data_IF_967478548702
#
_entry.id   IF_967478548702
#
_cell.length_a   1.000
_cell.length_b   1.000
_cell.length_c   1.000
_cell.angle_alpha   90.00
_cell.angle_beta   90.00
_cell.angle_gamma   90.00
#
_symmetry.space_group_name_H-M   'P 1'
#
loop_
_entity.id
_entity.type
_entity.pdbx_description
1 polymer ?
#
# COMPACT_ATOMS: atom_id res chain seq x y z
N UNK A 1 -12.04 -23.81 10.17
CA UNK A 1 -11.85 -24.31 9.23
C UNK A 1 -10.08 -23.92 9.40
N UNK A 2 -9.88 -22.73 8.97
CA UNK A 2 -8.47 -21.86 9.15
C UNK A 2 -8.02 -21.50 10.65
N UNK A 3 -9.55 -21.31 11.14
CA UNK A 3 -9.40 -20.76 12.84
C UNK A 3 -8.95 -19.43 12.77
N UNK A 4 -10.08 -18.29 13.49
CA UNK A 4 -9.75 -16.69 13.82
C UNK A 4 -8.82 -16.17 14.45
N UNK A 5 -8.09 -17.25 15.50
CA UNK A 5 -7.01 -16.74 15.82
C UNK A 5 -5.93 -16.53 14.76
N UNK A 6 -5.91 -17.04 13.82
CA UNK A 6 -4.95 -16.68 12.58
C UNK A 6 -4.68 -15.00 11.81
N UNK A 7 -6.32 -14.74 11.35
CA UNK A 7 -6.26 -13.51 10.60
C UNK A 7 -6.16 -11.80 11.97
N UNK A 8 -6.15 -12.72 13.34
CA UNK A 8 -6.32 -11.83 14.73
C UNK A 8 -4.92 -11.72 15.02
N UNK A 9 -3.63 -12.60 14.74
CA UNK A 9 -2.35 -12.59 15.00
C UNK A 9 -2.19 -11.66 14.10
N UNK A 10 -2.38 -11.78 12.79
CA UNK A 10 -1.79 -10.42 11.53
C UNK A 10 -1.97 -9.44 12.32
N UNK A 11 -3.21 -9.24 12.65
CA UNK A 11 -4.16 -7.89 12.23
C UNK A 11 -3.52 -6.99 13.59
N UNK A 12 -3.40 -8.07 14.62
CA UNK A 12 -2.05 -7.58 15.78
C UNK A 12 -0.60 -6.59 15.72
N UNK A 13 -0.54 -7.53 14.59
CA UNK A 13 1.24 -7.53 14.01
C UNK A 13 0.91 -6.20 13.59
N UNK A 14 -0.07 -6.32 12.49
CA UNK A 14 -0.38 -4.60 11.89
C UNK A 14 -0.63 -3.32 12.17
N UNK A 15 -1.19 -3.95 13.21
CA UNK A 15 -1.58 -2.53 14.29
C UNK A 15 -0.50 -2.37 14.89
N UNK A 16 0.68 -3.10 15.48
CA UNK A 16 1.97 -3.09 15.88
C UNK A 16 2.93 -1.84 15.28
N UNK A 17 3.09 -2.48 13.09
CA UNK A 17 3.91 -1.72 12.81
C UNK A 17 2.94 -0.14 12.63
N UNK A 18 1.64 0.49 12.68
CA UNK A 18 1.07 1.26 12.44
C UNK A 18 1.32 1.98 13.70
N UNK A 19 1.29 1.35 14.36
CA UNK A 19 1.69 2.27 16.09
C UNK A 19 3.13 3.00 15.87
N UNK A 20 3.89 1.85 15.24
CA UNK A 20 5.32 2.68 15.49
C UNK A 20 5.72 3.74 14.16
N UNK A 21 5.12 3.43 13.09
CA UNK A 21 4.90 4.48 11.52
C UNK A 21 3.79 5.15 11.63
N UNK A 22 3.24 5.80 11.61
CA UNK A 22 1.23 6.36 12.02
C UNK A 22 1.18 6.01 9.88
N UNK A 23 2.73 6.51 9.14
CA UNK A 23 2.52 6.89 7.79
C UNK A 23 1.91 5.56 7.17
N UNK A 24 2.30 4.11 7.54
CA UNK A 24 2.13 2.79 7.11
C UNK A 24 0.35 2.73 7.58
N UNK A 25 -0.34 3.27 7.84
CA UNK A 25 -1.68 3.36 8.21
C UNK A 25 -2.32 2.63 7.02
N UNK A 26 -2.43 3.29 5.90
CA UNK A 26 -3.28 3.27 4.70
C UNK A 26 -3.16 2.09 4.08
N UNK A 27 -1.40 2.39 3.72
CA UNK A 27 -1.12 0.68 2.68
C UNK A 27 -0.99 -0.07 3.39
N UNK A 28 -0.87 -0.54 4.70
CA UNK A 28 -1.00 -1.64 5.51
C UNK A 28 -2.37 -1.59 5.50
N UNK A 29 -3.50 -1.31 5.46
CA UNK A 29 -4.93 -1.51 5.77
C UNK A 29 -5.17 -1.90 4.33
N UNK A 30 -4.57 -0.91 3.05
CA UNK A 30 -5.25 -1.40 1.88
C UNK A 30 -4.80 -3.27 1.50
N UNK A 31 -3.49 -3.30 1.64
CA UNK A 31 -2.78 -4.49 1.19
C UNK A 31 -3.36 -5.54 2.34
N UNK A 32 -3.82 -5.48 3.39
CA UNK A 32 -4.67 -6.29 4.01
C UNK A 32 -5.54 -6.36 4.46
N UNK A 33 -6.20 -5.86 3.66
CA UNK A 33 -7.89 -5.58 3.70
C UNK A 33 -8.56 -6.59 4.19
N UNK A 34 -8.73 -8.07 3.57
CA UNK A 34 -8.93 -9.68 3.74
C UNK A 34 -8.74 -9.94 5.19
N UNK A 35 -7.62 -9.80 5.67
CA UNK A 35 -7.03 -9.87 7.27
C UNK A 35 -8.16 -8.85 7.94
N UNK A 36 -8.17 -7.60 7.42
CA UNK A 36 -8.75 -6.41 8.99
C UNK A 36 -10.11 -7.28 8.53
N UNK A 37 -10.74 -7.71 7.55
CA UNK A 37 -12.19 -7.48 7.21
C UNK A 37 -12.97 -9.22 7.90
N UNK A 38 -11.72 -9.49 7.68
CA UNK A 38 -12.36 -10.73 8.70
C UNK A 38 -12.37 -11.08 10.08
N UNK A 39 -10.72 -10.15 10.43
CA UNK A 39 -11.30 -9.60 12.12
C UNK A 39 -12.16 -8.76 12.44
N UNK A 40 -12.81 -7.55 11.45
CA UNK A 40 -13.94 -6.87 12.08
C UNK A 40 -15.13 -8.24 12.23
N UNK A 41 -15.70 -9.09 11.18
CA UNK A 41 -16.58 -9.98 11.04
C UNK A 41 -16.66 -10.77 11.98
N UNK A 42 -15.32 -11.71 12.55
CA UNK A 42 -15.04 -11.97 13.85
C UNK A 42 -15.33 -11.11 15.00
N UNK A 43 -15.18 -9.92 15.18
CA UNK A 43 -15.52 -8.88 16.36
C UNK A 43 -16.74 -8.73 16.54
N UNK A 44 -17.30 -8.47 15.14
CA UNK A 44 -18.64 -8.15 14.95
C UNK A 44 -19.91 -9.56 15.38
N UNK A 45 -19.17 -10.94 15.02
CA UNK A 45 -20.26 -12.09 15.51
C UNK A 45 -19.85 -11.94 16.67
N UNK A 46 -18.96 -12.22 17.09
CA UNK A 46 -18.69 -11.97 18.69
C UNK A 46 -19.70 -10.88 19.78
N UNK A 47 -19.55 -10.00 19.09
CA UNK A 47 -20.54 -8.89 19.85
C UNK A 47 -21.95 -8.90 19.64
N UNK A 48 -22.51 -9.33 18.85
CA UNK A 48 -23.93 -9.66 18.31
C UNK A 48 -24.08 -11.03 18.26
N UNK A 49 -23.36 -11.91 18.30
CA UNK A 49 -23.94 -13.22 18.23
C UNK A 49 -24.02 -14.07 16.86
N UNK A 50 -24.27 -12.80 16.05
CA UNK A 50 -24.21 -12.93 14.40
C UNK A 50 -23.67 -12.13 13.42
N UNK A 51 -23.82 -11.74 12.17
CA UNK A 51 -23.30 -10.59 11.68
C UNK A 51 -24.67 -9.45 11.56
N UNK A 52 -24.17 -8.47 11.95
CA UNK A 52 -25.70 -7.25 12.02
C UNK A 52 -25.43 -6.94 10.65
N UNK A 53 -26.28 -7.47 9.50
CA UNK A 53 -27.04 -7.06 8.04
C UNK A 53 -27.94 -5.94 7.79
N UNK A 54 -28.74 -5.89 9.27
CA UNK A 54 -29.67 -4.99 9.60
C UNK A 54 -29.41 -3.94 10.26
N UNK A 55 -28.69 -3.75 10.87
CA UNK A 55 -28.41 -3.10 12.32
C UNK A 55 -27.27 -1.83 11.76
N UNK A 56 -26.68 -2.38 10.64
CA UNK A 56 -25.42 -1.41 9.84
C UNK A 56 -24.85 -1.83 8.83
N UNK A 57 -24.45 -0.29 8.16
CA UNK A 57 -23.66 -1.19 7.14
C UNK A 57 -22.37 -1.91 7.32
N UNK A 58 -22.77 -3.26 6.80
CA UNK A 58 -21.12 -4.19 6.34
C UNK A 58 -20.88 -4.32 5.10
N UNK A 59 -21.60 -3.45 4.37
CA UNK A 59 -20.86 -3.73 2.78
C UNK A 59 -19.33 -3.92 2.44
N UNK A 60 -18.53 -2.77 3.84
CA UNK A 60 -17.30 -2.87 3.16
C UNK A 60 -16.78 -4.30 3.51
N UNK A 61 -18.01 -5.54 4.20
CA UNK A 61 -17.35 -6.81 4.66
C UNK A 61 -17.52 -7.53 3.48
N UNK A 62 -18.45 -7.49 2.67
CA UNK A 62 -18.82 -8.48 2.08
C UNK A 62 -17.54 -8.61 1.07
N UNK A 63 -16.60 -8.24 0.20
CA UNK A 63 -15.15 -9.25 -0.61
C UNK A 63 -14.80 -10.19 0.57
N UNK A 64 -14.49 -9.91 1.64
CA UNK A 64 -13.91 -11.14 2.87
C UNK A 64 -14.76 -11.97 3.15
N UNK A 65 -15.48 -11.86 2.97
CA UNK A 65 -17.00 -12.50 3.30
C UNK A 65 -17.34 -13.61 2.14
N UNK A 66 -17.35 -13.03 0.61
CA UNK A 66 -17.64 -13.52 -0.51
C UNK A 66 -16.38 -14.73 -0.28
N UNK A 67 -15.22 -13.67 -0.27
CA UNK A 67 -13.97 -15.00 -0.18
C UNK A 67 -13.90 -16.02 0.37
N UNK A 68 -14.79 -15.53 2.07
CA UNK A 68 -14.61 -17.06 3.06
C UNK A 68 -15.88 -17.72 2.11
N UNK A 69 -16.66 -18.08 1.75
CA UNK A 69 -17.72 -18.59 1.09
C UNK A 69 -17.37 -19.25 -0.03
N UNK A 70 -16.51 -19.11 -0.93
CA UNK A 70 -16.04 -19.48 -1.89
C UNK A 70 -14.95 -20.50 -1.12
N UNK A 71 -14.12 -20.35 -0.53
CA UNK A 71 -13.24 -20.91 0.07
C UNK A 71 -14.14 -22.35 0.88
N UNK A 72 -14.89 -21.91 1.86
CA UNK A 72 -15.67 -22.78 1.80
C UNK A 72 -16.44 -24.16 1.37
N UNK A 73 -17.10 -22.93 0.17
CA UNK A 73 -17.73 -24.24 -0.85
C UNK A 73 -16.50 -25.19 -1.31
N UNK A 74 -15.46 -25.04 -2.30
CA UNK A 74 -14.68 -25.57 -2.60
C UNK A 74 -14.02 -26.37 -1.18
N UNK A 75 -13.94 -26.33 -0.30
CA UNK A 75 -13.21 -26.91 1.07
C UNK A 75 -14.58 -27.88 1.35
N UNK A 76 -16.09 -28.01 0.71
CA UNK A 76 -16.93 -28.84 1.21
C UNK A 76 -17.28 -29.67 0.01
N UNK A 77 -16.85 -29.53 -1.27
CA UNK A 77 -16.87 -30.61 -2.23
C UNK A 77 -15.49 -31.14 -2.53
N UNK A 78 -14.48 -30.45 -1.89
CA UNK A 78 -12.81 -31.40 -2.02
C UNK A 78 -12.93 -32.39 -0.83
N UNK A 79 -11.84 -33.47 -1.11
CA UNK A 79 -11.28 -34.85 -0.18
C UNK A 79 -10.58 -34.46 0.43
N UNK A 80 -10.38 -35.21 1.45
CA UNK A 80 -9.35 -34.82 2.62
C UNK A 80 -8.07 -34.34 2.48
N UNK A 81 -7.37 -34.79 1.53
CA UNK A 81 -6.07 -33.99 1.52
C UNK A 81 -6.22 -33.02 0.23
N UNK A 82 -6.93 -32.55 -0.04
CA UNK A 82 -7.18 -31.45 -0.89
C UNK A 82 -7.25 -30.63 0.07
N UNK A 83 -8.75 -30.79 0.68
CA UNK A 83 -9.14 -30.02 1.66
C UNK A 83 -8.37 -29.26 2.88
N UNK A 84 -7.36 -30.15 3.28
CA UNK A 84 -5.77 -29.80 3.78
C UNK A 84 -5.19 -29.16 3.41
N UNK A 85 -5.03 -29.52 1.90
CA UNK A 85 -4.11 -28.52 0.96
C UNK A 85 -4.63 -26.71 0.69
N UNK A 86 -5.54 -26.77 0.58
CA UNK A 86 -6.51 -25.61 0.59
C UNK A 86 -6.57 -24.73 1.78
N UNK A 87 -6.49 -25.21 2.91
CA UNK A 87 -6.86 -24.44 4.15
C UNK A 87 -5.23 -24.54 4.62
N UNK A 88 -4.20 -24.66 4.17
CA UNK A 88 -2.60 -24.41 4.65
C UNK A 88 -2.86 -23.16 3.22
N UNK A 89 -3.06 -23.40 2.09
CA UNK A 89 -3.13 -22.49 0.92
C UNK A 89 -3.12 -20.97 1.61
N UNK A 90 -4.96 -21.15 1.87
CA UNK A 90 -5.42 -20.14 2.55
C UNK A 90 -4.96 -19.30 3.90
N UNK A 91 -4.30 -19.95 4.17
CA UNK A 91 -3.61 -19.86 5.99
C UNK A 91 -2.07 -18.73 5.43
N UNK A 92 -1.40 -19.41 4.37
CA UNK A 92 -0.40 -18.81 3.67
C UNK A 92 -1.08 -17.25 3.38
N UNK A 93 -1.98 -17.26 2.53
CA UNK A 93 -2.47 -15.88 1.65
C UNK A 93 -2.85 -15.07 2.94
N UNK A 94 -3.58 -15.59 4.09
CA UNK A 94 -4.00 -14.42 4.90
C UNK A 94 -2.65 -13.64 5.82
N UNK A 95 -1.66 -14.58 5.72
CA UNK A 95 -0.25 -14.31 5.96
C UNK A 95 0.12 -13.00 4.91
N UNK A 96 0.54 -13.16 3.93
CA UNK A 96 1.15 -12.74 2.02
C UNK A 96 -0.06 -11.75 1.75
N UNK A 97 0.05 -10.46 1.46
CA UNK A 97 -1.04 -10.02 0.55
C UNK A 97 -0.66 -10.02 -0.82
N UNK A 98 0.82 -10.69 -1.21
CA UNK A 98 1.07 -11.10 -2.80
C UNK A 98 0.13 -12.60 -2.91
N UNK A 99 0.28 -13.72 -1.82
CA UNK A 99 -0.58 -14.78 -1.94
C UNK A 99 -1.75 -14.71 -1.72
N UNK A 100 -2.37 -13.94 -1.57
CA UNK A 100 -4.06 -13.23 -1.10
C UNK A 100 -4.28 -12.91 -2.22
N UNK A 101 -3.36 -11.65 -3.22
CA UNK A 101 -4.13 -11.58 -4.20
C UNK A 101 -3.68 -12.13 -5.57
N UNK A 102 -2.83 -12.94 -5.50
CA UNK A 102 -2.97 -14.49 -6.50
C UNK A 102 -3.88 -15.62 -6.24
N UNK A 103 -4.07 -16.12 -5.45
CA UNK A 103 -5.46 -16.83 -4.97
C UNK A 103 -7.10 -15.97 -5.37
N UNK A 104 -6.82 -14.54 -4.53
CA UNK A 104 -8.11 -14.25 -5.18
C UNK A 104 -8.36 -13.87 -6.74
N UNK A 105 -7.47 -13.69 -7.63
CA UNK A 105 -7.36 -13.83 -9.40
C UNK A 105 -8.22 -15.33 -9.45
N UNK A 106 -7.14 -16.38 -8.91
CA UNK A 106 -7.56 -17.79 -9.21
C UNK A 106 -9.25 -18.00 -8.77
N UNK A 107 -9.87 -17.50 -7.59
CA UNK A 107 -11.32 -18.05 -7.42
C UNK A 107 -11.72 -16.58 -7.99
N UNK A 108 -11.77 -15.50 -8.58
CA UNK A 108 -12.33 -14.67 -9.49
C UNK A 108 -12.62 -15.07 -10.75
N UNK A 109 -11.56 -15.63 -11.53
CA UNK A 109 -11.43 -17.06 -12.74
C UNK A 109 -12.23 -17.56 -12.58
N UNK A 110 -12.39 -18.55 -11.37
CA UNK A 110 -13.04 -19.71 -11.33
C UNK A 110 -14.43 -18.86 -11.36
N UNK A 111 -15.01 -18.28 -10.74
CA UNK A 111 -16.08 -17.71 -10.11
C UNK A 111 -17.35 -17.51 -11.85
N UNK A 112 -16.48 -16.86 -12.68
CA UNK A 112 -16.60 -16.63 -14.28
C UNK A 112 -16.88 -17.94 -14.67
N UNK A 113 -16.65 -19.03 -14.81
CA UNK A 113 -16.76 -20.53 -15.10
C UNK A 113 -17.50 -20.90 -14.25
N UNK A 114 -17.67 -21.11 -13.04
CA UNK A 114 -19.16 -21.70 -12.41
C UNK A 114 -20.27 -21.43 -12.76
N UNK A 115 -20.46 -19.65 -12.63
CA UNK A 115 -21.31 -18.94 -12.96
C UNK A 115 -22.06 -18.89 -14.18
N UNK A 116 -21.23 -19.93 -15.22
CA UNK A 116 -21.70 -20.21 -16.31
C UNK A 116 -22.60 -21.80 -16.61
N UNK A 117 -22.47 -22.53 -15.36
CA UNK A 117 -22.54 -23.84 -15.22
C UNK A 117 -21.53 -24.69 -15.48
N UNK A 118 -20.23 -24.13 -15.73
CA UNK A 118 -19.07 -25.03 -16.22
C UNK A 118 -18.63 -25.67 -14.76
N UNK A 119 -17.72 -26.65 -15.24
CA UNK A 119 -17.20 -27.27 -14.40
C UNK A 119 -15.90 -26.66 -13.84
N UNK A 120 -15.26 -26.40 -12.72
CA UNK A 120 -13.63 -26.31 -12.38
C UNK A 120 -12.90 -27.08 -11.84
N UNK A 121 -11.70 -27.63 -12.37
CA UNK A 121 -10.97 -28.53 -11.99
C UNK A 121 -9.54 -27.80 -11.36
N UNK A 122 -9.22 -27.87 -10.11
CA UNK A 122 -8.15 -27.15 -9.76
C UNK A 122 -6.92 -28.14 -9.47
N UNK A 123 -5.92 -28.43 -10.82
CA UNK A 123 -4.80 -29.25 -10.92
C UNK A 123 -3.90 -29.11 -10.16
N UNK A 124 -3.33 -28.20 -9.89
CA UNK A 124 -2.34 -27.77 -8.55
C UNK A 124 -2.64 -28.54 -6.94
N UNK A 125 -4.24 -28.33 -6.84
CA UNK A 125 -4.54 -28.58 -5.84
C UNK A 125 -4.94 -30.07 -5.90
N UNK A 126 -4.69 -30.70 -6.79
CA UNK A 126 -5.78 -31.79 -6.76
C UNK A 126 -3.69 -32.98 -7.21
N UNK A 127 -2.96 -32.43 -7.40
CA UNK A 127 -1.40 -32.96 -8.17
C UNK A 127 -1.63 -33.63 -9.46
N UNK A 128 -2.68 -33.12 -10.21
CA UNK A 128 -2.85 -33.46 -11.45
C UNK A 128 -2.06 -32.24 -12.61
N UNK A 129 -1.46 -31.47 -12.19
CA UNK A 129 -0.94 -30.60 -13.57
C UNK A 129 -0.63 -29.25 -12.47
N UNK A 130 0.68 -28.29 -13.00
CA UNK A 130 0.64 -26.75 -12.92
C UNK A 130 0.07 -25.45 -13.46
N UNK A 131 -1.30 -26.02 -13.75
CA UNK A 131 -1.98 -24.69 -14.28
C UNK A 131 -2.72 -24.66 -13.03
N UNK A 132 -3.34 -23.58 -12.82
CA UNK A 132 -4.15 -22.84 -11.70
C UNK A 132 -5.80 -23.52 -11.72
N UNK A 133 -6.65 -23.73 -12.99
CA UNK A 133 -7.06 -23.64 -13.39
C UNK A 133 -7.87 -24.79 -14.86
N UNK A 134 -8.38 -25.44 -14.60
CA UNK A 134 -8.53 -26.78 -16.03
C UNK A 134 -10.47 -26.23 -16.15
N UNK A 135 -11.10 -25.83 -16.77
CA UNK A 135 -11.99 -25.95 -17.20
C UNK A 135 -11.99 -27.03 -18.44
N UNK A 136 -12.58 -28.60 -18.45
CA UNK A 136 -12.87 -29.91 -19.18
C UNK A 136 -13.82 -29.67 -20.16
N UNK A 137 -14.57 -28.69 -19.88
CA UNK A 137 -16.24 -28.57 -20.80
C UNK A 137 -15.80 -27.62 -22.42
N UNK A 138 -14.46 -27.27 -21.95
CA UNK A 138 -13.89 -25.83 -23.36
C UNK A 138 -12.89 -26.44 -24.07
N UNK A 139 -13.29 -26.77 -25.26
CA UNK A 139 -12.45 -27.39 -26.47
C UNK A 139 -11.61 -28.97 -26.34
N UNK A 140 -11.16 -29.37 -26.69
CA UNK A 140 -11.02 -31.29 -27.28
C UNK A 140 -10.13 -31.71 -25.55
N UNK A 141 -8.97 -30.50 -25.04
CA UNK A 141 -8.46 -30.87 -23.77
C UNK A 141 -8.87 -30.08 -22.35
N UNK A 142 -9.78 -29.43 -22.67
CA UNK A 142 -10.22 -28.92 -21.79
C UNK A 142 -9.30 -26.93 -22.18
N UNK A 143 -10.03 -26.18 -21.51
CA UNK A 143 -9.00 -24.97 -21.41
C UNK A 143 -8.15 -24.63 -19.82
N UNK A 144 -7.11 -24.93 -20.14
CA UNK A 144 -6.22 -24.95 -19.16
C UNK A 144 -5.97 -22.89 -18.87
N UNK A 145 -5.92 -22.40 -17.40
CA UNK A 145 -5.75 -20.88 -16.98
C UNK A 145 -4.85 -21.05 -16.46
N UNK A 146 -3.91 -20.10 -16.40
CA UNK A 146 -2.96 -19.61 -15.80
C UNK A 146 -3.03 -18.06 -14.99
N UNK A 147 -3.02 -18.26 -13.44
CA UNK A 147 -3.37 -16.53 -13.31
C UNK A 147 -2.11 -15.99 -12.41
N UNK A 148 -1.71 -15.19 -13.25
CA UNK A 148 -0.57 -14.44 -12.55
C UNK A 148 -1.04 -12.97 -12.06
N UNK A 149 -0.74 -12.82 -10.92
CA UNK A 149 -0.86 -11.47 -10.03
C UNK A 149 0.10 -10.94 -9.90
N UNK A 150 0.36 -9.39 -10.78
CA UNK A 150 1.52 -8.66 -9.89
C UNK A 150 0.92 -7.32 -9.04
N UNK A 151 2.30 -7.73 -7.95
CA UNK A 151 1.67 -6.23 -7.06
C UNK A 151 2.22 -4.76 -7.93
N UNK A 152 1.87 -3.66 -7.34
CA UNK A 152 2.20 -2.50 -7.79
C UNK A 152 3.47 -2.32 -7.69
N UNK A 153 3.77 -3.01 -6.56
CA UNK A 153 5.70 -2.62 -6.31
C UNK A 153 6.33 -3.78 -6.58
N UNK A 154 6.01 -4.79 -7.32
CA UNK A 154 7.08 -5.55 -7.91
C UNK A 154 7.43 -5.27 -9.27
N UNK A 155 9.09 -5.16 -9.02
CA UNK A 155 10.47 -4.60 -9.52
C UNK A 155 10.03 -3.12 -9.29
N UNK A 156 9.85 -2.46 -8.78
CA UNK A 156 10.05 -0.78 -7.97
C UNK A 156 11.44 -1.09 -7.49
N UNK A 157 12.36 0.14 -7.69
CA UNK A 157 13.41 -0.14 -6.74
C UNK A 157 13.18 1.00 -5.39
N UNK A 158 12.20 1.48 -5.52
CA UNK A 158 11.57 2.28 -4.49
C UNK A 158 10.22 2.11 -4.07
N UNK A 159 10.05 0.50 -3.04
CA UNK A 159 8.93 0.37 -2.37
C UNK A 159 8.13 1.31 -1.78
N UNK A 160 6.72 1.07 -1.70
CA UNK A 160 5.95 1.57 -0.97
C UNK A 160 5.77 2.20 0.18
N UNK A 161 5.97 0.63 0.64
CA UNK A 161 6.77 0.55 2.29
C UNK A 161 8.07 1.15 2.67
N UNK A 162 9.21 0.69 2.14
CA UNK A 162 10.16 1.62 2.29
C UNK A 162 10.53 2.98 2.46
N UNK A 163 9.68 3.57 1.29
CA UNK A 163 9.41 4.95 1.09
C UNK A 163 8.93 5.54 2.26
N UNK A 164 7.45 5.28 3.13
CA UNK A 164 7.23 5.35 4.02
C UNK A 164 7.96 5.31 5.29
N UNK A 165 8.46 4.06 5.39
CA UNK A 165 9.30 3.82 7.03
C UNK A 165 10.67 5.14 6.25
N UNK A 166 11.15 5.34 5.97
CA UNK A 166 12.38 6.35 5.24
C UNK A 166 11.41 7.64 6.05
N UNK A 167 10.00 8.05 4.84
CA UNK A 167 9.54 9.11 5.55
C UNK A 167 9.69 9.20 6.86
N UNK A 168 9.04 8.37 8.21
CA UNK A 168 9.08 7.93 9.13
C UNK A 168 10.43 8.53 10.11
N UNK A 169 11.86 8.27 9.49
CA UNK A 169 12.66 8.29 9.91
C UNK A 169 13.38 10.12 9.57
N UNK A 170 12.74 10.68 8.53
CA UNK A 170 13.01 12.06 7.91
C UNK A 170 11.91 13.32 8.78
N UNK A 171 11.02 12.95 8.43
CA UNK A 171 9.57 13.46 8.53
C UNK A 171 9.88 14.71 10.40
N UNK A 172 9.82 13.72 11.48
CA UNK A 172 9.73 14.53 12.66
C UNK A 172 10.96 15.24 12.96
N UNK A 173 12.10 15.33 12.27
CA UNK A 173 13.38 16.02 12.12
C UNK A 173 13.27 17.44 11.07
N UNK A 174 12.66 16.65 10.08
CA UNK A 174 12.24 17.96 9.15
C UNK A 174 11.35 19.18 9.60
N UNK A 175 10.32 18.25 10.44
CA UNK A 175 9.55 19.11 10.85
C UNK A 175 10.11 20.19 11.84
N UNK A 176 10.71 19.77 12.91
CA UNK A 176 11.33 20.50 13.84
C UNK A 176 12.56 21.72 13.15
N UNK A 177 12.93 21.27 11.91
CA UNK A 177 13.42 22.60 11.58
C UNK A 177 12.43 23.93 10.49
N UNK A 178 11.12 23.07 10.13
CA UNK A 178 10.29 23.86 9.66
C UNK A 178 9.63 24.98 10.26
N UNK A 179 10.00 24.64 11.62
CA UNK A 179 9.34 25.82 12.46
C UNK A 179 10.24 27.33 12.62
N UNK A 180 11.33 26.87 12.49
CA UNK A 180 12.27 28.21 12.14
C UNK A 180 12.55 28.80 10.73
N UNK A 181 12.56 28.34 10.07
CA UNK A 181 12.49 28.68 8.67
C UNK A 181 11.84 29.83 8.31
N UNK A 182 11.79 30.83 7.46
CA UNK A 182 11.13 32.13 6.38
C UNK A 182 10.80 32.01 5.12
N UNK A 183 11.48 30.84 4.84
CA UNK A 183 11.16 30.46 3.14
C UNK A 183 11.33 29.51 3.37
N UNK A 184 10.47 28.54 2.36
CA UNK A 184 10.55 27.33 1.69
C UNK A 184 11.30 27.00 1.32
N UNK A 185 12.00 25.67 1.55
CA UNK A 185 12.57 24.52 0.83
C UNK A 185 12.58 23.70 0.31
N UNK A 186 13.36 23.36 -0.57
CA UNK A 186 12.61 22.65 -1.66
C UNK A 186 14.36 21.20 -1.57
N UNK A 187 13.83 19.71 -0.87
CA UNK A 187 14.39 18.96 -1.01
C UNK A 187 14.73 18.07 -2.34
N UNK A 188 15.36 17.55 -3.22
CA UNK A 188 15.10 16.37 -4.25
C UNK A 188 16.35 15.42 -3.85
N UNK A 189 16.22 14.21 -3.08
CA UNK A 189 16.83 13.19 -3.11
C UNK A 189 16.48 12.18 -4.59
N UNK A 190 18.34 12.24 -5.34
CA UNK A 190 18.02 11.17 -6.16
C UNK A 190 18.96 10.16 -5.87
N UNK A 191 18.41 8.64 -5.79
CA UNK A 191 19.10 8.00 -5.15
C UNK A 191 19.74 7.01 -6.65
N UNK A 192 20.97 6.69 -7.13
CA UNK A 192 21.96 6.12 -8.00
C UNK A 192 21.45 4.31 -7.74
N UNK A 193 20.56 3.58 -7.18
CA UNK A 193 19.85 2.31 -6.74
C UNK A 193 18.61 2.61 -6.14
N UNK A 194 18.66 1.11 -5.24
CA UNK A 194 17.18 1.26 -4.48
C UNK A 194 17.17 1.60 -3.12
N UNK A 195 15.49 2.07 -2.59
CA UNK A 195 15.79 2.86 -1.47
C UNK A 195 16.56 1.43 -0.58
N UNK A 196 17.44 1.81 0.12
CA UNK A 196 18.08 0.90 1.42
C UNK A 196 17.00 0.05 2.44
N UNK A 197 17.16 -1.34 2.01
CA UNK A 197 16.15 -1.96 2.29
C UNK A 197 16.49 -2.73 4.10
N UNK A 198 17.57 -2.18 4.64
CA UNK A 198 17.88 -2.58 5.85
C UNK A 198 17.81 -1.28 6.85
N UNK A 199 16.91 -1.22 7.60
CA UNK A 199 17.16 0.14 8.87
C UNK A 199 18.55 0.66 8.95
N UNK A 200 19.11 0.08 9.38
CA UNK A 200 20.66 0.86 9.76
C UNK A 200 21.04 1.94 8.70
N UNK A 201 20.71 1.47 7.00
CA UNK A 201 21.29 2.19 5.98
C UNK A 201 20.51 2.87 5.85
N UNK A 202 19.25 3.12 5.93
CA UNK A 202 18.18 3.61 5.88
C UNK A 202 17.61 4.71 6.75
N UNK A 203 18.62 4.49 7.73
CA UNK A 203 18.79 6.11 8.98
C UNK A 203 19.74 6.74 8.58
N UNK A 204 20.85 5.39 8.48
CA UNK A 204 22.37 6.54 7.82
C UNK A 204 22.09 7.95 7.16
N UNK A 205 21.48 7.28 6.21
CA UNK A 205 20.73 8.20 4.32
C UNK A 205 20.03 9.00 4.98
N UNK A 206 18.77 9.13 6.22
CA UNK A 206 17.98 9.80 6.62
C UNK A 206 18.87 10.95 7.52
N UNK A 207 19.94 10.40 8.38
CA UNK A 207 20.44 11.38 8.97
C UNK A 207 21.56 12.57 8.30
N UNK A 208 21.97 11.88 6.85
CA UNK A 208 22.89 12.95 6.49
C UNK A 208 21.92 13.57 5.85
N UNK A 209 21.03 13.01 4.64
CA UNK A 209 20.13 14.27 4.03
C UNK A 209 19.87 15.13 5.06
N UNK A 210 19.12 14.78 6.49
CA UNK A 210 18.94 15.87 7.49
C UNK A 210 19.40 16.92 7.67
N UNK A 211 21.16 16.19 8.32
CA UNK A 211 22.57 17.25 8.24
C UNK A 211 22.76 18.06 6.80
N UNK A 212 22.49 17.62 5.66
CA UNK A 212 22.50 18.78 4.97
C UNK A 212 21.32 19.40 4.54
N UNK A 213 20.21 19.44 4.46
CA UNK A 213 19.14 20.00 4.62
C UNK A 213 19.14 21.41 6.04
N UNK A 214 19.59 21.00 7.23
CA UNK A 214 20.32 21.54 8.04
C UNK A 214 21.21 22.99 7.36
N UNK A 215 22.62 22.05 6.72
CA UNK A 215 23.62 23.05 6.47
C UNK A 215 23.35 24.07 5.21
N UNK A 216 22.37 23.82 4.88
CA UNK A 216 21.86 24.83 2.89
C UNK A 216 22.81 24.64 2.17
N UNK A 217 23.52 23.27 1.83
CA UNK A 217 24.66 23.04 1.35
C UNK A 217 23.82 22.33 -0.17
N UNK A 218 24.13 23.22 -1.09
CA UNK A 218 23.25 22.35 -2.13
C UNK A 218 23.75 21.96 -3.16
N UNK A 219 23.61 20.48 -4.24
CA UNK A 219 24.02 19.37 -5.03
C UNK A 219 25.33 18.96 -4.03
N UNK A 220 24.90 18.33 -2.72
CA UNK A 220 25.59 17.37 -1.97
C UNK A 220 25.60 15.91 -2.84
N UNK A 221 26.49 15.40 -2.72
CA UNK A 221 26.97 13.53 -2.65
C UNK A 221 26.61 12.89 -1.64
N UNK A 222 25.72 12.32 -1.19
CA UNK A 222 25.52 11.20 0.29
C UNK A 222 26.20 10.06 -0.47
N UNK A 223 26.03 8.78 0.43
CA UNK A 223 26.61 7.46 -0.02
C UNK A 223 24.98 6.90 -0.60
N UNK A 224 25.40 6.55 -2.22
CA UNK A 224 24.30 6.40 -2.96
C UNK A 224 23.64 7.15 -3.50
N UNK A 225 23.46 8.48 -3.32
CA UNK A 225 22.99 9.14 -3.86
C UNK A 225 22.66 10.39 -4.13
N UNK A 226 22.51 11.61 -4.49
CA UNK A 226 22.53 13.14 -4.37
C UNK A 226 21.63 13.79 -3.76
N UNK A 227 21.73 15.01 -3.25
CA UNK A 227 20.63 15.95 -2.49
C UNK A 227 20.97 16.98 -3.57
N UNK A 228 20.06 17.56 -4.45
CA UNK A 228 19.49 19.11 -4.63
C UNK A 228 18.55 19.64 -3.41
N UNK A 229 19.29 21.02 -2.55
CA UNK A 229 18.44 21.37 -2.40
C UNK A 229 18.63 23.09 -2.91
N UNK A 230 17.24 23.67 -2.84
CA UNK A 230 17.25 25.43 -2.82
C UNK A 230 15.84 26.19 -2.60
N UNK A 231 15.81 27.22 -2.20
CA UNK A 231 14.67 27.96 -1.78
C UNK A 231 13.63 28.01 -2.51
N UNK A 232 12.64 27.96 -2.20
CA UNK A 232 11.28 28.33 -3.16
C UNK A 232 10.27 29.54 -2.03
N UNK A 233 9.62 30.04 -2.61
CA UNK A 233 8.50 30.80 -1.71
C UNK A 233 7.45 30.08 -1.43
N UNK A 234 7.20 29.89 -0.50
CA UNK A 234 6.09 29.47 0.58
C UNK A 234 4.56 29.68 0.17
N UNK A 235 4.42 30.31 -0.75
CA UNK A 235 3.09 30.91 -1.23
C UNK A 235 2.73 30.12 -2.15
N UNK A 236 3.53 29.20 -2.93
CA UNK A 236 4.09 28.26 -3.99
C UNK A 236 2.78 26.56 -3.29
N UNK A 237 2.76 27.17 -2.08
CA UNK A 237 2.13 25.57 -1.44
C UNK A 237 0.65 25.55 -1.67
N UNK A 238 0.61 26.76 -1.97
CA UNK A 238 -1.44 27.05 -2.27
C UNK A 238 -1.92 27.12 -0.26
N UNK A 239 -3.09 26.95 -0.26
CA UNK A 239 -4.27 27.52 0.32
C UNK A 239 -4.26 26.25 1.22
N UNK A 240 -4.86 26.47 2.33
CA UNK A 240 -5.75 25.60 3.55
C UNK A 240 -6.74 25.34 3.02
N UNK A 241 -7.12 23.72 2.83
CA UNK A 241 -8.37 23.51 2.81
C UNK A 241 -8.81 23.56 4.13
N UNK A 242 -10.65 23.12 4.46
CA UNK A 242 -11.07 23.17 5.19
C UNK A 242 -10.55 22.79 6.57
N UNK A 243 -9.68 21.39 6.14
CA UNK A 243 -9.33 20.53 6.95
C UNK A 243 -7.96 21.04 7.73
N UNK A 244 -7.47 22.27 7.50
CA UNK A 244 -6.31 22.84 8.22
C UNK A 244 -4.89 22.48 6.77
N UNK A 245 -4.67 21.86 6.19
CA UNK A 245 -4.06 21.10 5.31
C UNK A 245 -3.83 21.79 3.78
N UNK A 246 -2.64 21.95 3.64
CA UNK A 246 -2.38 22.38 2.44
C UNK A 246 -2.57 21.75 1.09
N UNK A 247 -3.51 22.40 0.63
CA UNK A 247 -4.23 21.72 -0.89
C UNK A 247 -2.98 21.97 -2.11
N UNK A 248 -1.81 21.44 -2.11
CA UNK A 248 -1.15 21.64 -3.02
C UNK A 248 -1.24 20.27 -4.34
N UNK A 249 -1.64 21.06 -5.39
CA UNK A 249 -1.60 19.86 -6.88
C UNK A 249 -0.13 19.40 -6.50
N UNK A 250 -0.46 18.38 -7.93
CA UNK A 250 0.70 17.48 -8.01
C UNK A 250 1.51 18.27 -8.64
N UNK A 251 0.86 19.45 -9.60
CA UNK A 251 2.24 20.44 -10.93
C UNK A 251 2.51 21.17 -9.68
N UNK A 252 2.32 21.89 -8.75
CA UNK A 252 3.09 22.81 -7.72
C UNK A 252 4.29 21.65 -7.16
N UNK A 253 3.96 20.62 -6.89
CA UNK A 253 4.81 19.84 -6.32
C UNK A 253 6.15 19.58 -7.17
N UNK A 254 5.82 19.07 -8.51
CA UNK A 254 6.78 18.93 -9.93
C UNK A 254 7.34 20.54 -10.24
N UNK A 255 6.77 21.66 -9.87
CA UNK A 255 7.16 23.10 -10.30
C UNK A 255 8.20 23.59 -9.05
N UNK A 256 7.74 23.01 -7.96
CA UNK A 256 8.20 23.70 -6.60
C UNK A 256 10.37 22.65 -6.54
N UNK A 257 9.59 21.20 -6.53
CA UNK A 257 10.92 20.81 -7.11
C UNK A 257 11.51 20.51 -8.13
N UNK A 258 11.23 20.89 -10.09
CA UNK A 258 11.27 20.79 -10.44
C UNK A 258 11.56 19.20 -10.85
N UNK A 259 10.65 18.55 -10.54
CA UNK A 259 10.35 17.16 -10.82
C UNK A 259 9.00 16.28 -11.56
N UNK A 260 9.23 15.55 -12.18
CA UNK A 260 7.71 15.15 -12.61
C UNK A 260 7.34 14.24 -11.77
N UNK A 261 5.96 14.04 -11.56
CA UNK A 261 5.20 12.89 -11.15
C UNK A 261 5.96 12.14 -10.00
N UNK A 262 6.68 12.83 -8.76
CA UNK A 262 7.44 11.76 -7.74
C UNK A 262 6.93 11.95 -6.62
N UNK A 263 7.00 10.67 -6.19
CA UNK A 263 6.42 11.37 -4.56
C UNK A 263 7.36 12.39 -3.60
N UNK A 264 6.65 12.93 -2.50
CA UNK A 264 6.97 13.75 -1.97
C UNK A 264 6.41 13.95 -0.18
N UNK A 265 7.35 14.13 0.38
CA UNK A 265 7.21 14.31 1.39
C UNK A 265 7.04 15.78 2.09
N UNK A 266 5.94 16.44 2.57
CA UNK A 266 5.79 17.62 2.78
C UNK A 266 5.90 18.10 4.51
N UNK A 267 6.52 18.86 4.67
CA UNK A 267 6.53 19.38 6.44
C UNK A 267 6.65 20.68 6.52
N UNK A 268 6.06 20.86 7.69
CA UNK A 268 6.44 22.61 8.19
C UNK A 268 4.71 23.44 7.71
N UNK A 269 4.68 24.52 8.20
CA UNK A 269 3.18 25.61 8.59
C UNK A 269 3.49 26.50 7.20
N UNK A 270 1.76 26.95 6.71
CA UNK A 270 1.87 27.93 5.29
C UNK A 270 2.05 29.22 6.49
N UNK A 271 2.33 29.44 7.76
CA UNK A 271 2.37 30.53 8.55
C UNK A 271 4.12 31.10 8.66
N UNK A 272 4.68 29.73 8.35
CA UNK A 272 5.91 29.58 8.36
C UNK A 272 6.97 29.08 7.18
N UNK A 273 8.42 28.35 7.34
CA UNK A 273 8.78 28.08 6.20
C UNK A 273 8.00 26.44 5.94
N UNK A 274 8.29 26.41 5.21
CA UNK A 274 7.73 24.60 4.86
C UNK A 274 8.85 23.76 4.01
N UNK A 275 9.26 22.30 4.05
CA UNK A 275 10.17 21.38 3.54
C UNK A 275 9.18 20.48 2.39
N UNK A 276 9.86 20.51 1.27
CA UNK A 276 9.14 19.65 0.30
C UNK A 276 10.28 19.05 0.39
N UNK A 277 9.76 17.69 0.46
CA UNK A 277 11.38 16.48 0.13
C UNK A 277 10.83 15.62 -0.84
N UNK A 278 11.49 15.71 -1.87
CA UNK A 278 11.24 14.75 -3.22
C UNK A 278 11.99 13.33 -3.08
N UNK A 279 12.02 12.29 -3.08
CA UNK A 279 13.18 11.46 -3.55
C UNK A 279 12.47 10.76 -5.05
N UNK A 280 13.76 10.71 -5.86
CA UNK A 280 13.54 10.14 -7.16
C UNK A 280 14.84 8.69 -7.28
N UNK A 281 14.58 8.13 -8.81
CA UNK A 281 16.23 7.32 -8.72
C UNK A 281 16.57 8.43 -10.08
N UNK A 282 18.00 8.03 -10.04
CA UNK A 282 18.48 8.84 -11.16
C UNK A 282 18.07 8.18 -12.92
N UNK A 283 17.60 6.78 -12.53
CA UNK A 283 16.34 6.76 -13.76
C UNK A 283 14.55 7.04 -13.96
N UNK A 284 14.51 7.24 -14.99
CA UNK A 284 12.96 7.76 -14.98
C UNK A 284 11.64 7.03 -14.58
N UNK A 285 12.03 5.26 -14.42
CA UNK A 285 11.28 4.56 -14.16
C UNK A 285 10.48 4.60 -12.59
N UNK A 286 9.56 5.35 -12.61
CA UNK A 286 8.69 4.72 -10.96
C UNK A 286 7.42 5.62 -11.32
N UNK A 287 6.38 4.21 -11.33
CA UNK A 287 4.87 4.47 -11.43
C UNK A 287 4.16 4.90 -9.86
N UNK A 288 2.91 5.48 -9.28
CA UNK A 288 2.99 6.26 -8.07
C UNK A 288 1.87 4.82 -6.81
N UNK A 289 2.56 6.27 -6.01
CA UNK A 289 1.68 5.79 -5.09
C UNK A 289 1.63 6.77 -3.50
N UNK A 290 1.00 7.80 -3.52
CA UNK A 290 0.43 8.73 -2.03
C UNK A 290 1.80 9.47 -1.64
N UNK A 291 1.60 10.52 -1.36
CA UNK A 291 2.01 11.72 -0.13
C UNK A 291 2.25 11.49 0.72
N UNK A 292 3.12 11.42 1.70
CA UNK A 292 2.74 10.85 3.07
C UNK A 292 3.11 12.44 4.06
N UNK A 293 1.95 12.61 4.53
CA UNK A 293 1.88 13.95 5.53
C UNK A 293 2.39 13.19 6.81
N UNK A 294 3.19 14.16 7.36
CA UNK A 294 3.39 13.96 9.13
C UNK A 294 3.15 14.95 9.60
N UNK A 295 2.19 15.37 10.80
CA UNK A 295 1.81 16.39 11.42
C UNK A 295 1.57 15.54 12.45
N UNK A 296 2.17 15.73 13.51
CA UNK A 296 1.29 15.56 15.24
C UNK A 296 1.12 16.76 15.80
N UNK A 297 0.10 17.15 15.77
CA UNK A 297 -0.87 17.47 17.17
C UNK A 297 -3.02 17.36 16.97
N UNK A 298 -3.39 16.30 17.71
CA UNK A 298 -4.74 15.67 17.55
C UNK A 298 -5.16 14.95 15.67
N UNK A 299 -4.49 13.80 15.96
CA UNK A 299 -5.02 13.03 14.26
C UNK A 299 -6.16 13.06 14.34
N UNK A 300 -6.75 13.59 12.58
CA UNK A 300 -7.92 13.40 11.92
C UNK A 300 -7.09 13.60 10.80
N UNK A 301 -7.52 11.95 10.08
CA UNK A 301 -6.99 11.66 8.75
C UNK A 301 -8.41 12.06 7.39
N UNK A 302 -7.39 12.39 6.34
CA UNK A 302 -7.41 12.47 4.97
C UNK A 302 -6.73 12.26 3.80
N UNK A 303 -7.21 11.27 3.00
CA UNK A 303 -6.61 11.59 1.83
C UNK A 303 -7.13 11.74 0.60
N UNK A 304 -6.55 12.69 -0.09
CA UNK A 304 -6.71 13.45 -1.25
C UNK A 304 -6.43 12.52 -2.32
N UNK A 305 -7.09 11.71 -3.20
CA UNK A 305 -7.20 10.91 -4.20
C UNK A 305 -7.62 11.68 -5.19
N UNK A 306 -7.14 12.74 -6.05
CA UNK A 306 -7.18 13.33 -7.36
C UNK A 306 -6.73 12.42 -8.58
N UNK A 307 -7.27 11.84 -9.10
CA UNK A 307 -7.19 10.92 -10.26
C UNK A 307 -8.07 12.21 -11.48
N UNK A 308 -7.83 13.15 -11.61
CA UNK A 308 -7.93 13.91 -12.82
C UNK A 308 -7.75 12.85 -14.40
N UNK A 309 -9.20 12.91 -15.08
CA UNK A 309 -9.12 12.05 -16.23
C UNK A 309 -8.52 10.97 -16.65
N UNK A 310 -9.83 10.10 -16.68
CA UNK A 310 -10.31 9.37 -17.70
C UNK A 310 -11.65 9.79 -18.29
N UNK A 311 -11.67 10.01 -19.72
CA UNK A 311 -12.94 10.79 -20.20
C UNK A 311 -14.13 9.68 -20.47
N UNK A 312 -15.09 9.89 -19.73
CA UNK A 312 -16.59 9.70 -20.02
C UNK A 312 -16.56 9.52 -21.93
N UNK A 313 -16.49 9.11 -22.44
CA UNK A 313 -16.73 8.49 -23.81
C UNK A 313 -16.72 6.42 -23.90
N UNK A 314 -17.34 5.69 -23.55
CA UNK A 314 -18.09 4.60 -24.55
C UNK A 314 -18.97 3.63 -23.86
#
# INVERSE_FOLDING_TARGET
MVGAQHWKKRVDLLKADIRGNKLLREHLLQENEFAFGLQAASELTKKYGRLPVHQMDISPLYPCMAFAAQILSIAESSAGPQRAQLVRRVHGALKNPDDLRGMRLELTAATHFLRRGLEVQWPEVTGGGTMDLLIPALGPQGLEIECKSISDDKGRKIPKRDALDFCALVAPKLDALGKGLKVGVAAVLTLDGRMPGNFLERRKLAESLVRHVLSGVSNCQLDGANLRIHEFDPLLLGDVGDDGRPVISRDQVDTITGTTNRQALIVGRKSGGAIVLVWCLKSNHQIMVLAARATDAKMVSALLCHTNGLGSSL
#
